data_IF_726109367364
#
_entry.id   IF_726109367364
#
_cell.length_a   1.000
_cell.length_b   1.000
_cell.length_c   1.000
_cell.angle_alpha   90.00
_cell.angle_beta   90.00
_cell.angle_gamma   90.00
#
_symmetry.space_group_name_H-M   'P 1'
#
loop_
_entity.id
_entity.type
_entity.pdbx_description
1 polymer ?
#
# COMPACT_ATOMS: atom_id res chain seq x y z
N UNK A 1 17.54 -27.24 3.67
CA UNK A 1 17.99 -26.12 2.97
C UNK A 1 17.67 -25.90 1.80
N UNK A 2 16.72 -24.96 1.48
CA UNK A 2 16.00 -24.31 0.61
C UNK A 2 15.26 -23.57 0.41
N UNK A 3 14.57 -22.61 1.76
CA UNK A 3 13.47 -21.60 2.07
C UNK A 3 13.58 -20.50 1.73
N UNK A 4 15.13 -20.54 1.65
CA UNK A 4 15.69 -19.05 0.97
C UNK A 4 16.18 -18.65 -0.36
N UNK A 5 15.34 -19.30 -1.56
CA UNK A 5 15.54 -19.57 -2.65
C UNK A 5 13.92 -18.74 -3.18
N UNK A 6 12.89 -19.27 -2.21
CA UNK A 6 11.77 -18.88 -2.80
C UNK A 6 11.17 -17.85 -2.19
N UNK A 7 11.69 -16.69 -1.47
CA UNK A 7 11.61 -15.37 -0.85
C UNK A 7 12.41 -14.64 -1.55
N UNK A 8 13.59 -14.93 -2.37
CA UNK A 8 13.83 -13.76 -2.84
C UNK A 8 13.23 -13.53 -4.68
N UNK A 9 12.66 -15.03 -5.04
CA UNK A 9 11.94 -14.59 -6.33
C UNK A 9 10.50 -13.66 -5.94
N UNK A 10 10.11 -14.37 -5.28
CA UNK A 10 8.57 -13.39 -4.82
C UNK A 10 8.76 -11.92 -4.82
N UNK A 11 10.10 -11.48 -4.35
CA UNK A 11 10.16 -10.08 -4.51
C UNK A 11 10.07 -9.33 -5.80
N UNK A 12 10.72 -10.37 -6.85
CA UNK A 12 10.86 -9.76 -8.12
C UNK A 12 9.52 -10.04 -8.97
N UNK A 13 8.46 -10.79 -8.44
CA UNK A 13 7.30 -11.08 -9.01
C UNK A 13 5.46 -10.49 -8.26
N UNK A 14 6.03 -8.77 -8.02
CA UNK A 14 4.93 -8.01 -7.89
C UNK A 14 3.50 -7.86 -7.38
N UNK A 15 3.82 -8.65 -6.22
CA UNK A 15 2.65 -8.39 -5.21
C UNK A 15 3.15 -8.60 -4.00
N UNK A 16 3.53 -7.09 -3.75
CA UNK A 16 3.81 -7.08 -2.28
C UNK A 16 2.42 -6.95 -1.19
N UNK A 17 1.30 -6.75 -1.56
CA UNK A 17 0.07 -6.73 -0.61
C UNK A 17 -0.28 -8.28 -0.35
N UNK A 18 -0.18 -9.09 -1.15
CA UNK A 18 0.02 -10.35 -1.02
C UNK A 18 0.98 -10.88 0.04
N UNK A 19 2.45 -10.46 -0.32
CA UNK A 19 3.31 -10.91 0.73
C UNK A 19 2.66 -10.50 1.96
N UNK A 20 2.74 -8.92 1.87
CA UNK A 20 2.44 -8.23 3.70
C UNK A 20 1.31 -8.88 4.14
N UNK A 21 0.17 -9.18 3.16
CA UNK A 21 -0.81 -10.33 4.02
C UNK A 21 -0.56 -11.17 4.38
N UNK A 22 0.40 -12.41 4.09
CA UNK A 22 0.51 -14.08 4.09
C UNK A 22 1.60 -13.47 5.54
N UNK A 23 2.29 -12.29 5.52
CA UNK A 23 3.31 -12.30 6.77
C UNK A 23 2.00 -11.72 7.83
N UNK A 24 1.11 -10.98 7.78
CA UNK A 24 -0.32 -10.81 8.61
C UNK A 24 -0.68 -12.04 9.01
N UNK A 25 -1.35 -12.88 7.91
CA UNK A 25 -2.14 -13.75 8.53
C UNK A 25 -1.18 -15.29 9.23
N UNK A 26 0.40 -14.83 8.86
CA UNK A 26 0.76 -16.29 9.38
C UNK A 26 1.45 -16.48 10.70
N UNK A 27 1.66 -15.45 11.03
CA UNK A 27 2.03 -14.84 12.87
C UNK A 27 0.99 -13.97 13.32
N UNK A 28 -0.50 -13.85 12.60
CA UNK A 28 -1.33 -13.09 13.40
C UNK A 28 -0.34 -11.92 14.07
N UNK A 29 0.63 -11.05 14.12
CA UNK A 29 0.90 -9.99 14.18
C UNK A 29 0.79 -8.93 12.83
N UNK A 30 0.11 -7.33 13.21
CA UNK A 30 0.61 -6.51 12.47
C UNK A 30 1.73 -6.30 12.63
N UNK A 31 2.71 -5.98 13.54
CA UNK A 31 4.03 -5.38 13.35
C UNK A 31 4.85 -6.15 12.39
N UNK A 32 4.91 -7.32 12.36
CA UNK A 32 5.69 -8.02 11.14
C UNK A 32 5.18 -7.61 9.65
N UNK A 33 4.00 -7.24 9.73
CA UNK A 33 3.23 -6.92 8.03
C UNK A 33 3.76 -5.63 7.89
N UNK A 34 3.77 -4.35 8.90
CA UNK A 34 4.46 -3.09 8.94
C UNK A 34 6.23 -3.10 8.69
N UNK A 35 6.80 -3.83 9.42
CA UNK A 35 8.30 -4.26 9.50
C UNK A 35 8.17 -4.37 7.96
N UNK A 36 7.79 -5.77 7.67
CA UNK A 36 8.21 -5.75 6.05
C UNK A 36 7.86 -4.44 5.19
N UNK A 37 6.89 -3.97 5.36
CA UNK A 37 6.15 -2.57 4.47
C UNK A 37 7.17 -1.71 4.27
N UNK A 38 7.57 -1.37 5.79
CA UNK A 38 8.74 -0.24 6.31
C UNK A 38 9.62 -0.73 5.44
N UNK A 39 10.56 -1.86 5.69
CA UNK A 39 11.68 -2.60 5.18
C UNK A 39 11.59 -2.10 3.44
N UNK A 40 10.90 -2.57 3.31
CA UNK A 40 10.08 -2.04 1.23
C UNK A 40 10.65 -0.42 1.08
N UNK A 41 10.16 0.29 1.65
CA UNK A 41 10.03 1.65 1.45
C UNK A 41 11.87 1.90 2.10
N UNK A 42 12.52 1.39 2.86
CA UNK A 42 14.15 2.08 3.14
C UNK A 42 14.80 0.92 2.14
N UNK A 43 14.27 0.18 1.49
CA UNK A 43 14.80 -0.39 0.14
C UNK A 43 14.60 0.55 -1.15
N UNK A 44 13.52 1.20 -1.39
CA UNK A 44 13.49 2.08 -2.11
C UNK A 44 14.05 3.72 -2.10
N UNK A 45 14.20 4.13 -1.54
CA UNK A 45 14.79 5.36 -0.96
C UNK A 45 16.37 4.88 -1.20
N UNK A 46 16.85 3.63 -0.50
CA UNK A 46 18.39 3.64 -0.59
C UNK A 46 18.90 2.96 -2.81
N UNK A 47 18.00 2.80 -3.49
CA UNK A 47 18.03 2.72 -4.67
C UNK A 47 17.62 3.20 -5.76
N UNK A 48 17.24 4.39 -5.52
CA UNK A 48 17.00 5.55 -5.79
C UNK A 48 17.29 6.34 -7.28
N UNK A 49 18.23 5.89 -7.47
CA UNK A 49 19.23 5.83 -8.44
C UNK A 49 18.51 4.89 -10.04
N UNK A 50 17.93 3.51 -9.86
CA UNK A 50 17.45 2.81 -11.35
C UNK A 50 16.24 2.23 -11.07
N UNK A 51 15.63 2.50 -9.85
CA UNK A 51 14.09 2.34 -9.95
C UNK A 51 12.79 2.79 -11.09
N UNK A 52 12.57 1.89 -11.60
CA UNK A 52 11.32 2.52 -12.67
C UNK A 52 9.94 3.12 -11.75
N UNK A 53 10.36 4.47 -11.36
CA UNK A 53 9.19 5.05 -10.89
C UNK A 53 7.93 4.48 -11.24
N UNK A 54 7.17 3.88 -12.11
CA UNK A 54 6.00 3.19 -12.03
C UNK A 54 6.13 1.73 -10.82
N UNK A 55 7.08 1.53 -10.60
CA UNK A 55 6.85 0.07 -9.82
C UNK A 55 6.62 0.89 -8.80
N UNK A 56 7.49 1.48 -8.23
CA UNK A 56 7.79 2.35 -7.06
C UNK A 56 5.95 2.95 -6.43
N UNK A 57 5.19 3.31 -8.02
CA UNK A 57 4.12 3.71 -7.13
C UNK A 57 2.93 2.49 -7.34
N UNK A 58 3.23 1.22 -7.69
CA UNK A 58 2.65 0.25 -7.42
C UNK A 58 2.61 -0.60 -5.93
N UNK A 59 3.83 -0.19 -5.52
CA UNK A 59 4.46 -0.62 -4.21
C UNK A 59 3.41 0.26 -3.66
N UNK A 60 3.62 1.32 -3.41
CA UNK A 60 2.60 2.43 -2.33
C UNK A 60 1.15 2.33 -2.44
N UNK A 61 0.79 1.66 -3.48
CA UNK A 61 -0.93 1.54 -3.69
C UNK A 61 -1.14 0.19 -2.91
N UNK A 62 0.25 -0.57 -3.01
CA UNK A 62 0.09 -1.91 -2.46
C UNK A 62 0.18 -1.56 -0.80
N UNK A 63 0.79 -0.73 -0.32
CA UNK A 63 1.04 -0.68 1.09
C UNK A 63 -0.56 0.19 1.50
N UNK A 64 -0.95 1.03 0.70
CA UNK A 64 -2.08 1.80 1.24
C UNK A 64 -3.36 1.03 0.87
N UNK A 65 -3.54 0.00 0.41
CA UNK A 65 -4.10 -1.02 0.09
C UNK A 65 -3.86 -2.12 1.78
N UNK A 66 -2.84 -2.17 2.44
CA UNK A 66 -2.89 -3.16 3.88
C UNK A 66 -3.17 -2.36 4.60
N UNK A 67 -2.46 -0.90 4.64
CA UNK A 67 -3.50 -0.07 5.66
C UNK A 67 -4.63 0.11 6.07
N UNK A 68 -5.22 -0.05 4.80
CA UNK A 68 -7.14 0.07 4.56
C UNK A 68 -7.38 -1.13 4.81
N UNK A 69 -7.10 -2.08 4.34
CA UNK A 69 -7.97 -3.33 4.15
C UNK A 69 -7.67 -4.43 5.81
N UNK A 70 -6.14 -4.31 6.48
CA UNK A 70 -5.62 -5.33 7.13
C UNK A 70 -5.84 -4.11 8.87
N UNK A 71 -5.46 -2.72 8.28
CA UNK A 71 -5.30 -1.92 9.69
C UNK A 71 -6.32 -0.99 10.11
N UNK A 72 -7.35 -0.88 9.62
CA UNK A 72 -8.11 0.23 9.56
C UNK A 72 -7.49 2.07 9.95
N UNK A 73 -6.46 2.01 9.10
CA UNK A 73 -5.54 3.40 9.43
C UNK A 73 -6.48 4.20 7.85
N UNK A 74 -7.00 5.05 8.33
CA UNK A 74 -7.59 5.76 7.03
C UNK A 74 -6.90 6.56 6.28
N UNK A 75 -5.92 7.05 7.24
CA UNK A 75 -4.98 8.38 6.91
C UNK A 75 -3.67 7.78 6.15
N UNK A 76 -3.12 6.76 6.84
CA UNK A 76 -2.28 6.34 6.38
C UNK A 76 -1.76 5.64 4.78
N UNK A 77 -3.49 4.76 4.91
CA UNK A 77 -3.84 4.81 3.74
C UNK A 77 -4.03 5.47 2.33
N UNK A 78 -4.74 6.81 2.92
CA UNK A 78 -4.73 7.38 2.04
C UNK A 78 -3.47 8.59 1.58
N UNK A 79 -2.40 8.47 2.91
CA UNK A 79 -1.29 9.17 2.57
C UNK A 79 -0.04 8.31 1.29
N UNK A 80 -0.22 7.06 1.04
CA UNK A 80 0.23 6.01 0.40
C UNK A 80 -0.07 6.12 -0.94
N UNK A 81 -1.30 6.00 -0.60
CA UNK A 81 -2.65 6.58 -2.26
C UNK A 81 -1.92 7.24 -2.96
N UNK A 82 -2.11 9.01 -2.19
CA UNK A 82 -1.63 9.79 -3.14
C UNK A 82 0.15 9.99 -3.61
N UNK A 83 1.33 9.49 -2.90
CA UNK A 83 2.19 8.94 -2.82
C UNK A 83 2.83 8.53 -4.35
N UNK A 84 1.51 7.53 -4.76
CA UNK A 84 1.58 6.55 -5.64
C UNK A 84 0.80 7.66 -6.95
N UNK A 85 -0.15 8.01 -6.35
CA UNK A 85 -0.78 8.93 -7.60
C UNK A 85 0.09 10.33 -8.06
N UNK A 86 0.87 11.09 -7.34
CA UNK A 86 2.21 11.67 -7.53
C UNK A 86 2.89 10.96 -8.85
N UNK A 87 3.50 10.20 -8.42
CA UNK A 87 4.52 9.37 -9.45
C UNK A 87 3.31 9.24 -10.60
N UNK A 88 2.44 8.52 -10.74
CA UNK A 88 1.80 8.16 -11.77
C UNK A 88 1.13 9.30 -12.99
N UNK A 89 0.70 10.40 -12.14
CA UNK A 89 0.21 11.30 -12.59
C UNK A 89 1.55 12.11 -13.45
N UNK A 90 2.75 12.17 -12.92
CA UNK A 90 3.93 12.85 -13.57
C UNK A 90 4.48 12.21 -14.63
N UNK A 91 3.97 10.67 -14.82
CA UNK A 91 4.52 9.37 -15.89
C UNK A 91 3.81 8.75 -16.92
N UNK A 92 2.03 9.24 -16.55
CA UNK A 92 1.37 8.47 -17.42
C UNK A 92 0.02 9.39 -17.51
N UNK A 93 -0.61 9.78 -18.44
CA UNK A 93 -1.62 10.51 -18.90
C UNK A 93 -2.98 10.14 -17.76
N UNK A 94 -3.49 11.57 -17.85
CA UNK A 94 -4.79 11.28 -16.54
C UNK A 94 -5.97 10.60 -16.63
N UNK A 95 -5.92 10.07 -17.75
CA UNK A 95 -6.76 8.99 -18.10
C UNK A 95 -6.86 7.62 -18.18
N UNK A 96 -5.20 7.57 -18.20
CA UNK A 96 -4.81 5.83 -17.80
C UNK A 96 -5.25 5.22 -16.80
N UNK A 97 -5.66 4.58 -17.22
CA UNK A 97 -6.43 3.29 -16.02
C UNK A 97 -5.92 2.95 -14.63
N UNK A 98 -4.60 3.10 -14.51
CA UNK A 98 -3.55 2.99 -13.24
C UNK A 98 -3.74 4.58 -12.56
N UNK A 99 -4.19 5.44 -13.06
CA UNK A 99 -4.37 6.67 -12.54
C UNK A 99 -5.77 6.61 -11.76
N UNK A 100 -6.31 6.58 -12.60
CA UNK A 100 -8.26 6.33 -12.36
C UNK A 100 -8.35 5.75 -11.50
N UNK A 101 -7.40 3.99 -11.45
CA UNK A 101 -7.67 3.18 -10.36
C UNK A 101 -7.40 4.31 -8.65
N UNK A 102 -5.97 4.94 -8.96
CA UNK A 102 -5.97 5.04 -7.58
C UNK A 102 -6.62 6.29 -7.02
N UNK A 103 -6.96 7.11 -8.36
CA UNK A 103 -8.10 7.93 -7.75
C UNK A 103 -9.41 7.30 -6.98
N UNK A 104 -9.95 5.62 -8.00
CA UNK A 104 -11.23 5.22 -7.15
C UNK A 104 -10.89 4.64 -5.75
N UNK A 105 -9.24 4.51 -5.16
CA UNK A 105 -9.44 3.43 -3.91
C UNK A 105 -8.82 5.20 -2.83
N UNK A 106 -8.80 6.07 -3.64
CA UNK A 106 -8.32 7.57 -2.74
C UNK A 106 -10.15 7.30 -2.07
N UNK A 107 -11.00 7.97 -3.11
CA UNK A 107 -12.60 8.08 -3.17
C UNK A 107 -13.12 6.39 -1.92
N UNK A 108 -12.44 5.52 -1.69
CA UNK A 108 -12.72 4.76 -1.39
C UNK A 108 -12.47 4.71 0.55
N UNK A 109 -11.05 5.78 0.50
CA UNK A 109 -10.86 5.97 2.03
C UNK A 109 -11.96 7.43 2.37
N UNK A 110 -11.56 8.27 1.17
CA UNK A 110 -12.53 8.89 2.17
C UNK A 110 -14.26 8.90 2.51
N UNK A 111 -14.49 8.03 1.61
CA UNK A 111 -15.90 7.45 1.75
C UNK A 111 -16.25 6.60 3.74
N UNK A 112 -15.11 5.87 3.35
CA UNK A 112 -15.17 5.28 4.92
C UNK A 112 -14.73 5.85 5.78
N UNK A 113 -13.84 7.47 5.58
CA UNK A 113 -13.13 8.40 6.84
C UNK A 113 -14.94 8.66 7.00
N UNK A 114 -15.49 9.03 6.25
CA UNK A 114 -16.91 10.00 6.64
C UNK A 114 -17.45 8.89 7.69
N UNK A 115 -18.18 7.53 7.02
CA UNK A 115 -18.58 6.25 7.40
C UNK A 115 -18.22 6.65 9.35
N UNK A 116 -16.98 6.12 9.39
CA UNK A 116 -16.56 6.43 10.66
C UNK A 116 -16.54 7.72 11.54
N UNK A 117 -16.42 8.56 11.47
CA UNK A 117 -16.56 9.97 11.84
C UNK A 117 -18.39 9.64 12.40
N UNK A 118 -18.86 9.62 11.39
CA UNK A 118 -20.74 9.25 11.66
C UNK A 118 -20.87 8.33 12.82
N UNK A 119 -20.09 7.12 12.60
CA UNK A 119 -20.43 6.04 13.70
C UNK A 119 -19.80 6.50 14.88
N UNK A 120 -18.60 7.43 15.24
CA UNK A 120 -18.06 7.40 16.02
C UNK A 120 -19.20 8.66 17.09
N UNK A 121 -19.90 9.59 15.95
CA UNK A 121 -20.44 10.76 16.68
C UNK A 121 -21.94 10.27 17.27
N UNK A 122 -22.51 9.01 16.41
CA UNK A 122 -23.81 7.96 17.25
C UNK A 122 -23.03 7.61 18.71
N UNK A 123 -21.76 6.82 18.92
CA UNK A 123 -21.75 6.50 20.26
C UNK A 123 -21.33 7.33 21.07
N UNK A 124 -21.42 8.48 20.81
CA UNK A 124 -21.09 9.64 21.80
C UNK A 124 -22.21 10.48 22.49
N UNK A 125 -23.44 9.93 22.12
CA UNK A 125 -25.16 10.10 22.66
C UNK A 125 -25.65 9.18 23.55
#
# INVERSE_FOLDING_TARGET
MNSSSNINYLHIKNNHFEIAKLYYYKENNVNVAVDYLEKIIQDLQMKMNDYPLLKLAKIYQSIGKFYLMYLNKYEKAYEYYEKSLDIRRKLLPDDNTLVTQVKCEIISVYNMMKNFDHILALKKK
#
